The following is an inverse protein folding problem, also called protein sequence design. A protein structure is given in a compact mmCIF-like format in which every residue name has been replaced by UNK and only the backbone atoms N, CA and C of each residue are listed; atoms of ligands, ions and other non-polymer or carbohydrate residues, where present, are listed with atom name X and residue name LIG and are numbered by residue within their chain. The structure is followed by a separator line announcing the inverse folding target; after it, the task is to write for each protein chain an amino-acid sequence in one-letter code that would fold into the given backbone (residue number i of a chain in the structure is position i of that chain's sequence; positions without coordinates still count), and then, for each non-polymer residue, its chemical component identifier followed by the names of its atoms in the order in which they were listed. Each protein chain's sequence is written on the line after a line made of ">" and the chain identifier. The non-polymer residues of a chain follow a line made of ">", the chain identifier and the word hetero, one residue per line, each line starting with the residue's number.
data_IF_321105113871
#
_entry.id   IF_321105113871
#
_cell.length_a   1.000
_cell.length_b   1.000
_cell.length_c   1.000
_cell.angle_alpha   90.00
_cell.angle_beta   90.00
_cell.angle_gamma   90.00
#
_symmetry.space_group_name_H-M   'P 1'
#
loop_
_entity.id
_entity.type
_entity.pdbx_description
1 polymer ?
#
# COMPACT_ATOMS: atom_id res chain seq x y z
N UNK A 1 9.98 -13.04 -2.32
CA UNK A 1 8.68 -12.37 -2.34
C UNK A 1 8.21 -12.44 -3.52
N UNK A 2 7.19 -13.03 -3.98
CA UNK A 2 6.86 -13.21 -5.61
C UNK A 2 6.28 -11.61 -5.60
N UNK A 3 5.69 -11.60 -7.10
CA UNK A 3 4.84 -10.55 -7.20
C UNK A 3 3.83 -10.74 -7.11
N UNK A 4 2.89 -12.12 -7.03
CA UNK A 4 1.54 -12.23 -6.82
C UNK A 4 1.38 -12.13 -5.24
N UNK A 5 2.76 -12.06 -4.25
CA UNK A 5 2.32 -12.01 -3.27
C UNK A 5 2.44 -9.99 -2.86
N UNK A 6 3.11 -9.28 -3.60
CA UNK A 6 3.28 -8.12 -3.50
C UNK A 6 1.58 -7.48 -3.91
N UNK A 7 1.44 -7.91 -5.06
CA UNK A 7 -0.36 -7.31 -5.39
C UNK A 7 -1.06 -8.04 -4.01
N UNK A 8 -1.24 -8.69 -3.61
CA UNK A 8 -1.79 -9.03 -2.36
C UNK A 8 -1.68 -8.56 -1.19
N UNK A 9 -0.82 -8.06 -0.74
CA UNK A 9 -0.42 -7.24 0.35
C UNK A 9 -1.11 -5.69 -0.38
N UNK A 10 -0.57 -5.73 -1.55
CA UNK A 10 -1.23 -3.65 -1.59
C UNK A 10 -2.29 -3.91 -1.80
N UNK A 11 -3.11 -4.80 -2.52
CA UNK A 11 -4.92 -4.82 -2.07
C UNK A 11 -5.23 -5.31 -0.82
N UNK A 12 -4.49 -5.47 -0.54
CA UNK A 12 -5.01 -6.07 1.36
C UNK A 12 -5.23 -4.52 1.76
N UNK A 13 -3.85 -3.55 1.77
CA UNK A 13 -3.84 -2.34 2.00
C UNK A 13 -4.69 -1.29 1.57
N UNK A 14 -5.16 -1.50 0.24
CA UNK A 14 -6.38 -0.48 0.06
C UNK A 14 -7.68 -1.08 0.72
N UNK A 15 -7.72 -2.16 0.41
CA UNK A 15 -9.37 -2.66 1.37
C UNK A 15 -9.40 -2.09 2.68
N UNK A 16 -8.23 -2.18 3.72
CA UNK A 16 -8.16 -1.69 5.01
C UNK A 16 -8.35 -0.41 4.79
N UNK A 17 -7.75 0.64 4.11
CA UNK A 17 -8.06 1.74 3.88
C UNK A 17 -9.15 2.40 3.61
N UNK A 18 -9.54 1.87 2.35
CA UNK A 18 -10.94 1.72 2.30
C UNK A 18 -12.05 1.75 3.10
N UNK A 19 -12.12 0.88 4.49
CA UNK A 19 -12.71 0.10 5.86
C UNK A 19 -12.34 1.48 6.78
N UNK A 20 -11.74 2.81 6.30
CA UNK A 20 -11.18 3.40 7.17
C UNK A 20 -10.20 2.89 8.01
N UNK A 21 -9.85 2.18 7.70
CA UNK A 21 -8.37 1.56 8.50
C UNK A 21 -6.80 1.48 8.47
N UNK A 22 -6.07 2.15 8.43
CA UNK A 22 -4.84 2.40 8.13
C UNK A 22 -3.99 1.53 8.72
N UNK A 23 -3.76 0.91 9.11
CA UNK A 23 -3.01 -0.81 10.17
C UNK A 23 -2.47 -0.93 8.98
N UNK A 24 -2.77 -1.78 7.38
CA UNK A 24 -2.32 -2.47 6.50
C UNK A 24 -1.59 -1.96 5.64
N UNK A 25 -2.36 -0.56 5.72
CA UNK A 25 -1.35 0.50 4.68
C UNK A 25 0.12 1.30 5.77
N UNK A 26 -0.02 1.42 6.49
CA UNK A 26 0.95 1.68 7.19
C UNK A 26 2.50 0.45 7.20
N UNK A 27 1.72 -0.36 7.45
CA UNK A 27 2.68 -1.53 7.72
C UNK A 27 3.64 -1.84 6.18
N UNK A 28 2.17 -1.60 5.18
CA UNK A 28 3.20 -1.45 4.04
C UNK A 28 4.45 -0.45 3.74
N UNK A 29 3.94 0.54 3.84
CA UNK A 29 4.71 1.15 3.60
C UNK A 29 5.69 1.63 4.33
N UNK A 30 6.19 0.93 5.51
CA UNK A 30 7.29 1.02 6.38
C UNK A 30 7.98 -0.30 5.67
N UNK A 31 7.32 -1.46 5.21
CA UNK A 31 8.31 -2.65 4.70
C UNK A 31 9.02 -1.53 3.37
N UNK A 32 8.02 -0.73 2.68
CA UNK A 32 8.80 -0.33 1.39
C UNK A 32 9.98 0.89 1.82
N UNK A 33 9.66 1.70 3.25
CA UNK A 33 10.45 2.43 3.38
C UNK A 33 12.06 1.57 4.34
N UNK A 34 11.99 0.53 4.70
CA UNK A 34 13.17 -0.34 5.20
C UNK A 34 13.66 -1.10 4.04
N UNK A 35 13.30 -1.39 3.16
CA UNK A 35 13.86 -1.95 1.77
C UNK A 35 14.46 -0.93 0.72
N UNK A 36 13.64 0.28 0.55
CA UNK A 36 13.73 1.07 -0.73
C UNK A 36 13.96 2.41 -0.35
N UNK A 37 13.99 2.84 0.91
CA UNK A 37 14.27 4.08 1.90
C UNK A 37 13.11 4.71 1.60
N UNK A 38 13.40 6.09 2.11
CA UNK A 38 12.06 6.64 2.72
C UNK A 38 11.34 7.27 1.17
N UNK A 39 12.42 7.97 0.31
CA UNK A 39 11.42 8.36 -1.22
C UNK A 39 10.35 7.18 -1.98
N UNK A 40 11.54 6.23 -1.87
CA UNK A 40 10.22 4.93 -2.91
C UNK A 40 9.16 4.48 -1.63
N UNK A 41 9.13 4.87 -0.19
CA UNK A 41 7.70 4.75 0.49
C UNK A 41 6.84 6.01 0.33
N UNK A 42 7.43 7.25 0.10
CA UNK A 42 6.59 8.03 -0.22
C UNK A 42 5.74 8.10 -1.78
N UNK A 43 6.63 7.78 -2.69
CA UNK A 43 6.04 7.15 -3.95
C UNK A 43 4.65 6.00 -3.63
N UNK A 44 4.80 4.89 -2.64
CA UNK A 44 4.03 4.17 -2.36
C UNK A 44 2.90 4.74 -1.68
N UNK A 45 2.88 5.32 -1.01
CA UNK A 45 1.69 6.19 -0.12
C UNK A 45 0.82 7.35 -0.94
N UNK A 46 1.50 7.53 -2.14
CA UNK A 46 0.97 8.02 -2.99
C UNK A 46 -0.07 7.43 -3.79
N UNK A 47 0.87 6.21 -4.78
CA UNK A 47 0.14 5.38 -5.12
C UNK A 47 -1.01 4.56 -4.70
N UNK A 48 -1.09 4.05 -3.67
CA UNK A 48 -1.81 3.57 -2.37
C UNK A 48 -3.24 4.56 -2.18
N UNK A 49 -3.02 6.00 -1.96
CA UNK A 49 -3.92 6.84 -1.80
C UNK A 49 -4.76 7.11 -3.42
N UNK A 50 -3.80 7.23 -4.23
CA UNK A 50 -4.76 7.61 -5.46
C UNK A 50 -5.11 6.22 -5.57
N UNK A 51 -5.27 4.71 -5.67
CA UNK A 51 -6.16 3.79 -5.71
C UNK A 51 -6.95 3.44 -4.97
N UNK A 52 -6.83 4.17 -3.63
CA UNK A 52 -8.23 4.08 -2.47
C UNK A 52 -8.99 5.07 -3.27
N UNK A 53 -8.64 6.17 -3.79
CA UNK A 53 -9.33 7.17 -4.33
C UNK A 53 -10.09 6.66 -5.47
N UNK A 54 -9.34 6.39 -6.71
CA UNK A 54 -10.01 6.01 -7.72
C UNK A 54 -11.27 5.69 -7.42
N UNK A 55 -11.58 4.62 -6.73
CA UNK A 55 -12.84 3.96 -6.26
C UNK A 55 -12.33 2.39 -7.33
N UNK A 56 -11.63 2.34 -8.05
CA UNK A 56 -10.93 1.00 -8.70
C UNK A 56 -10.90 -0.40 -7.78
N UNK A 57 -11.91 -1.35 -8.22
CA UNK A 57 -11.85 -2.77 -7.47
C UNK A 57 -10.85 -3.18 -7.03
N UNK A 58 -10.11 -3.57 -5.96
CA UNK A 58 -9.35 -3.96 -5.26
C UNK A 58 -9.70 -5.22 -4.59
#
# INVERSE_FOLDING_TARGET
>A
MTPQECLDRFLAAVRDARAGRNGKAHALIASVRERHGAAAAEIARRELRNYVDSGKRA
#
